data_IF_892388555662
#
_entry.id   IF_892388555662
#
_cell.length_a   1.000
_cell.length_b   1.000
_cell.length_c   1.000
_cell.angle_alpha   90.00
_cell.angle_beta   90.00
_cell.angle_gamma   90.00
#
_symmetry.space_group_name_H-M   'P 1'
#
loop_
_entity.id
_entity.type
_entity.pdbx_description
1 polymer ?
#
# COMPACT_ATOMS: atom_id res chain seq x y z
N UNK A 1 -7.55 -5.11 -3.38
CA UNK A 1 -6.50 -5.56 -2.59
C UNK A 1 -6.28 -4.73 -1.33
N UNK A 2 -5.31 -5.74 -0.50
CA UNK A 2 -5.67 -5.27 0.79
C UNK A 2 -4.10 -4.81 1.32
N UNK A 3 -4.11 -3.90 2.30
CA UNK A 3 -2.29 -4.02 2.83
C UNK A 3 -2.51 -3.33 4.46
N UNK A 4 -2.03 -3.91 5.00
CA UNK A 4 -2.45 -3.91 6.50
C UNK A 4 -0.80 -3.34 6.74
N UNK A 5 -1.33 -2.59 8.58
CA UNK A 5 -0.09 -2.04 8.83
C UNK A 5 1.38 -2.98 9.49
N UNK A 6 0.99 -3.92 9.85
CA UNK A 6 1.98 -5.29 9.89
C UNK A 6 2.51 -6.09 8.94
N UNK A 7 2.46 -5.74 7.57
CA UNK A 7 3.12 -6.33 6.62
C UNK A 7 2.60 -7.53 6.11
N UNK A 8 2.63 -8.37 6.56
CA UNK A 8 2.03 -9.57 6.55
C UNK A 8 2.25 -10.75 5.40
N UNK A 9 3.88 -10.53 5.61
CA UNK A 9 4.86 -11.14 4.78
C UNK A 9 5.35 -12.64 5.55
N UNK A 10 5.54 -13.46 3.57
CA UNK A 10 5.62 -14.81 4.32
C UNK A 10 7.27 -14.68 4.41
N UNK A 11 7.76 -14.96 5.33
CA UNK A 11 9.04 -14.98 6.21
C UNK A 11 10.10 -15.91 4.93
N UNK A 12 9.38 -16.58 5.12
CA UNK A 12 9.82 -18.03 4.41
C UNK A 12 10.69 -17.93 2.56
N UNK A 13 9.91 -16.81 2.22
CA UNK A 13 9.71 -16.60 0.63
C UNK A 13 10.25 -15.14 0.18
N UNK A 14 11.07 -15.17 -0.28
CA UNK A 14 11.89 -13.85 -1.43
C UNK A 14 10.58 -13.31 -1.41
N UNK A 15 11.35 -11.47 -1.76
CA UNK A 15 10.30 -10.44 -2.04
C UNK A 15 9.49 -11.30 -3.55
N UNK A 16 10.43 -11.57 -4.10
CA UNK A 16 9.81 -12.10 -5.39
C UNK A 16 8.76 -12.96 -5.47
N UNK A 17 8.71 -14.21 -4.40
CA UNK A 17 8.30 -15.06 -4.24
C UNK A 17 6.59 -14.96 -3.58
N UNK A 18 6.67 -13.73 -2.67
CA UNK A 18 5.76 -12.51 -2.04
C UNK A 18 4.69 -12.35 -2.87
N UNK A 19 5.40 -11.54 -3.79
CA UNK A 19 4.34 -10.26 -4.83
C UNK A 19 3.31 -11.98 -6.10
N UNK A 20 4.60 -12.72 -6.20
CA UNK A 20 4.12 -14.13 -6.97
C UNK A 20 3.22 -14.89 -6.51
N UNK A 21 3.00 -14.86 -4.88
CA UNK A 21 2.22 -15.24 -4.61
C UNK A 21 0.43 -15.37 -4.89
N UNK A 22 0.34 -14.06 -4.67
CA UNK A 22 -0.99 -13.27 -5.34
C UNK A 22 -1.46 -14.03 -6.49
N UNK A 23 -0.36 -13.84 -7.59
CA UNK A 23 -0.87 -14.15 -8.64
C UNK A 23 -1.18 -16.15 -8.84
N UNK A 24 -0.20 -16.48 -8.23
CA UNK A 24 -0.39 -18.04 -8.12
C UNK A 24 -1.85 -18.57 -7.59
N UNK A 25 -2.19 -17.75 -6.54
CA UNK A 25 -3.59 -18.35 -6.39
C UNK A 25 -4.62 -18.03 -7.37
N UNK A 26 -4.43 -17.08 -8.08
CA UNK A 26 -5.57 -16.97 -9.42
C UNK A 26 -5.29 -17.77 -10.76
N UNK A 27 -4.14 -18.93 -10.37
CA UNK A 27 -4.01 -19.72 -11.84
C UNK A 27 -2.86 -19.01 -13.01
N UNK A 28 -2.04 -17.96 -12.52
CA UNK A 28 -1.74 -17.39 -13.60
C UNK A 28 -0.37 -17.37 -14.12
N UNK A 29 -0.81 -18.07 -15.89
CA UNK A 29 0.25 -18.60 -16.52
C UNK A 29 2.03 -18.27 -15.91
N UNK A 30 3.12 -18.76 -15.98
CA UNK A 30 4.27 -18.82 -15.53
C UNK A 30 4.86 -17.56 -15.88
N UNK A 31 4.39 -17.24 -17.45
CA UNK A 31 5.36 -16.81 -18.01
C UNK A 31 4.69 -15.12 -17.83
N UNK A 32 3.22 -15.15 -18.13
CA UNK A 32 2.76 -13.34 -17.18
C UNK A 32 2.88 -13.60 -15.85
N UNK A 33 2.80 -14.41 -14.96
CA UNK A 33 2.87 -14.12 -13.77
C UNK A 33 4.85 -13.22 -14.01
N UNK A 34 5.46 -13.89 -14.10
CA UNK A 34 7.44 -13.45 -13.89
C UNK A 34 7.33 -12.41 -14.87
N UNK A 35 6.31 -11.82 -15.74
CA UNK A 35 6.50 -10.63 -16.44
C UNK A 35 5.21 -9.44 -15.26
N UNK A 36 4.61 -9.93 -14.62
CA UNK A 36 3.97 -9.06 -13.91
C UNK A 36 4.60 -8.36 -13.13
N UNK A 37 5.07 -9.50 -11.91
CA UNK A 37 6.27 -9.52 -10.60
C UNK A 37 7.18 -8.66 -10.96
N UNK A 38 7.46 -8.58 -12.44
CA UNK A 38 8.80 -7.34 -12.80
C UNK A 38 8.66 -6.23 -12.85
N UNK A 39 7.07 -6.13 -13.87
CA UNK A 39 6.46 -4.84 -13.88
C UNK A 39 6.25 -4.00 -12.20
N UNK A 40 5.47 -4.65 -11.52
CA UNK A 40 5.15 -4.51 -10.19
C UNK A 40 6.49 -3.94 -8.95
N UNK A 41 7.52 -5.07 -9.26
CA UNK A 41 8.37 -4.56 -8.68
C UNK A 41 9.55 -3.34 -8.98
N UNK A 42 9.35 -3.02 -10.06
CA UNK A 42 9.65 -1.76 -10.54
C UNK A 42 8.76 -0.68 -10.00
N UNK A 43 7.96 -0.62 -10.02
CA UNK A 43 6.92 0.14 -9.62
C UNK A 43 6.64 0.42 -8.39
N UNK A 44 7.51 -0.39 -7.35
CA UNK A 44 7.51 -0.25 -6.23
C UNK A 44 8.90 -0.26 -5.98
N UNK A 45 9.93 0.26 -6.36
CA UNK A 45 11.38 0.38 -6.52
C UNK A 45 12.24 -0.77 -5.58
N UNK A 46 11.74 -1.82 -6.27
CA UNK A 46 12.43 -3.03 -5.13
C UNK A 46 12.82 -4.15 -5.92
N UNK A 47 13.77 -3.69 -7.74
CA UNK A 47 13.69 -4.56 -8.64
C UNK A 47 15.18 -5.22 -8.01
N UNK A 48 16.19 -4.19 -7.35
CA UNK A 48 17.54 -5.40 -6.98
C UNK A 48 17.07 -5.99 -5.58
N UNK A 49 15.75 -6.16 -5.21
CA UNK A 49 15.73 -6.84 -3.78
C UNK A 49 14.62 -8.30 -3.96
N UNK A 50 14.54 -8.33 -5.31
CA UNK A 50 13.80 -9.20 -5.68
C UNK A 50 14.24 -10.68 -5.18
N UNK A 51 15.11 -10.82 -4.71
CA UNK A 51 15.87 -12.62 -4.16
C UNK A 51 16.14 -11.95 -2.53
N UNK A 52 15.64 -10.93 -1.95
CA UNK A 52 15.83 -10.77 -0.51
C UNK A 52 14.42 -11.32 0.23
N UNK A 53 15.00 -11.99 1.56
CA UNK A 53 13.82 -12.42 2.54
C UNK A 53 13.42 -11.07 3.39
N UNK A 54 12.28 -10.73 3.68
CA UNK A 54 11.85 -9.99 4.49
C UNK A 54 12.20 -9.17 5.58
N UNK A 55 13.22 -10.52 6.76
CA UNK A 55 14.24 -10.41 7.50
C UNK A 55 15.20 -9.13 7.20
N UNK A 56 15.55 -9.18 5.19
CA UNK A 56 17.22 -8.16 4.98
C UNK A 56 16.28 -7.12 4.69
N UNK A 57 15.51 -6.60 4.86
CA UNK A 57 14.26 -5.43 4.48
C UNK A 57 14.21 -4.51 5.67
N UNK A 58 14.15 -3.51 5.42
CA UNK A 58 13.87 -2.36 6.14
C UNK A 58 12.48 -2.62 6.11
N UNK A 59 11.83 -1.31 7.18
CA UNK A 59 10.16 -1.48 7.35
C UNK A 59 9.22 -0.96 6.34
N UNK A 60 10.20 0.24 5.63
CA UNK A 60 9.43 0.95 4.32
C UNK A 60 9.91 -0.25 3.14
N UNK A 61 10.63 -0.96 3.39
CA UNK A 61 11.01 -1.93 1.91
C UNK A 61 10.03 -2.93 2.17
N UNK A 62 9.60 -3.64 3.25
CA UNK A 62 8.71 -4.24 3.64
C UNK A 62 7.15 -4.11 3.51
N UNK A 63 7.08 -2.98 3.83
CA UNK A 63 5.73 -2.42 3.44
C UNK A 63 5.25 -2.50 1.73
N UNK A 64 6.08 -1.83 1.18
CA UNK A 64 6.53 -1.58 -0.44
C UNK A 64 6.20 -3.46 -1.18
N UNK A 65 6.74 -4.11 -0.39
CA UNK A 65 6.24 -5.84 -0.76
C UNK A 65 5.52 -5.91 -0.01
N UNK A 66 4.16 -5.37 0.75
CA UNK A 66 3.10 -5.98 1.07
C UNK A 66 2.19 -4.86 -0.08
N UNK A 67 2.40 -3.83 -0.51
CA UNK A 67 1.87 -3.08 -1.78
C UNK A 67 1.95 -3.86 -2.62
N UNK A 68 3.15 -4.40 -3.48
CA UNK A 68 3.01 -4.87 -4.35
C UNK A 68 2.45 -6.10 -4.53
N UNK A 69 2.57 -6.99 -3.41
CA UNK A 69 1.70 -7.99 -3.67
C UNK A 69 0.05 -7.99 -3.76
N UNK A 70 -0.56 -6.65 -3.11
CA UNK A 70 -1.65 -6.72 -3.30
C UNK A 70 -2.37 -5.80 -4.24
N UNK A 71 -1.18 -5.02 -5.33
CA UNK A 71 -1.29 -4.76 -6.82
C UNK A 71 -1.34 -5.31 -7.80
N UNK A 72 -0.56 -6.76 -7.42
CA UNK A 72 -0.32 -7.67 -8.30
C UNK A 72 -1.11 -8.09 -9.10
N UNK A 73 -2.45 -8.25 -9.13
CA UNK A 73 -3.77 -8.84 -9.66
C UNK A 73 -4.02 -7.63 -10.32
N UNK A 74 -3.62 -6.37 -10.51
CA UNK A 74 -4.42 -5.32 -10.66
C UNK A 74 -6.16 -5.03 -10.32
N UNK A 75 -5.40 -4.33 -8.72
CA UNK A 75 -7.24 -4.42 -8.57
C UNK A 75 -8.02 -3.34 -8.86
N UNK A 76 -8.62 -3.40 -9.21
CA UNK A 76 -9.48 -2.21 -9.14
C UNK A 76 -9.55 -0.93 -8.23
N UNK A 77 -9.82 -1.62 -6.71
CA UNK A 77 -9.80 -1.36 -5.34
C UNK A 77 -8.87 -1.42 -4.25
N UNK A 78 -7.99 -1.02 -3.93
CA UNK A 78 -6.74 -1.33 -3.11
C UNK A 78 -7.03 -0.69 -1.48
N UNK A 79 -7.49 -1.33 -0.79
CA UNK A 79 -7.54 -0.64 0.97
C UNK A 79 -6.05 -0.90 1.64
N UNK A 80 -5.50 0.18 2.00
CA UNK A 80 -4.38 0.73 2.81
C UNK A 80 -5.16 0.84 4.06
N UNK A 81 -4.89 0.06 5.31
CA UNK A 81 -5.38 -0.02 6.46
C UNK A 81 -3.91 0.25 7.37
N UNK A 82 -3.57 1.69 8.10
CA UNK A 82 -3.03 2.29 8.52
C UNK A 82 -1.44 2.06 7.90
N UNK A 83 -1.13 2.26 6.52
CA UNK A 83 0.24 1.77 5.84
C UNK A 83 1.26 2.50 6.20
N UNK A 84 1.45 3.54 6.92
CA UNK A 84 1.96 4.18 7.54
C UNK A 84 2.64 4.04 8.92
N UNK A 85 1.40 3.47 9.88
CA UNK A 85 1.87 3.31 11.23
C UNK A 85 2.72 2.55 11.78
N UNK A 86 3.71 1.76 11.12
CA UNK A 86 4.94 1.68 11.85
C UNK A 86 6.40 1.98 10.84
N UNK A 87 5.98 3.22 10.59
CA UNK A 87 7.23 4.11 9.70
C UNK A 87 7.55 5.16 10.11
N UNK A 88 8.62 5.46 10.50
CA UNK A 88 9.47 6.82 10.29
C UNK A 88 8.65 7.62 9.32
N UNK A 89 8.63 9.19 9.54
CA UNK A 89 8.36 10.08 9.05
C UNK A 89 8.35 10.10 7.33
N UNK A 90 9.49 10.18 6.99
CA UNK A 90 10.46 10.04 5.57
C UNK A 90 9.63 8.91 4.76
N UNK A 91 10.01 8.06 5.70
CA UNK A 91 9.78 6.38 4.96
C UNK A 91 7.82 6.64 4.92
N UNK A 92 6.94 7.12 6.17
CA UNK A 92 5.59 7.13 5.92
C UNK A 92 5.65 8.18 4.14
N UNK A 93 6.02 9.61 3.82
CA UNK A 93 5.66 10.56 2.94
C UNK A 93 6.24 9.47 1.70
N UNK A 94 7.21 8.71 1.82
CA UNK A 94 7.32 7.79 0.38
C UNK A 94 6.65 6.63 -0.03
N UNK A 95 5.86 6.46 0.71
CA UNK A 95 4.50 5.42 1.15
C UNK A 95 4.04 5.75 0.48
N UNK A 96 2.95 7.31 1.28
CA UNK A 96 2.39 7.80 0.43
C UNK A 96 2.28 8.50 -0.94
N UNK A 97 3.35 8.57 -1.72
CA UNK A 97 3.55 8.76 -3.20
C UNK A 97 3.87 8.04 -3.76
N UNK A 98 4.03 6.80 -2.98
CA UNK A 98 3.85 5.71 -3.80
C UNK A 98 2.33 4.91 -3.96
N UNK A 99 1.41 5.20 -3.30
CA UNK A 99 0.21 5.06 -2.92
C UNK A 99 -0.33 5.87 -4.53
N UNK A 100 -0.42 7.56 -4.19
CA UNK A 100 -0.69 8.18 -5.19
C UNK A 100 -0.42 7.91 -6.81
N UNK A 101 1.46 7.15 -6.87
CA UNK A 101 1.39 7.03 -8.35
C UNK A 101 1.08 5.51 -8.68
N UNK A 102 0.58 4.67 -7.82
CA UNK A 102 -0.26 3.13 -8.05
C UNK A 102 -1.23 3.91 -8.19
N UNK A 103 -2.44 4.73 -7.73
CA UNK A 103 -3.72 5.34 -8.15
C UNK A 103 -3.62 5.64 -9.81
N UNK A 104 -2.44 6.93 -10.28
CA UNK A 104 -2.06 7.51 -11.57
C UNK A 104 -1.94 6.13 -12.49
N UNK A 105 -0.99 5.50 -12.33
CA UNK A 105 -0.57 4.46 -13.74
C UNK A 105 -1.34 3.02 -13.46
N UNK A 106 -1.95 2.63 -12.33
CA UNK A 106 -2.61 1.53 -12.36
C UNK A 106 -4.22 1.51 -12.20
N UNK A 107 -4.39 3.03 -12.67
CA UNK A 107 -5.78 3.54 -12.38
C UNK A 107 -6.51 2.80 -11.16
N UNK A 108 -5.54 2.69 -10.05
CA UNK A 108 -6.33 1.57 -9.05
C UNK A 108 -7.03 2.65 -8.03
N UNK A 109 -8.38 2.98 -7.59
CA UNK A 109 -8.91 3.57 -6.38
C UNK A 109 -8.14 3.19 -5.19
N UNK A 110 -7.84 3.99 -4.31
CA UNK A 110 -7.43 3.97 -3.13
C UNK A 110 -8.05 3.89 -2.01
N UNK A 111 -8.62 3.30 -0.96
CA UNK A 111 -9.67 4.06 -0.09
C UNK A 111 -7.83 3.76 1.27
N UNK A 112 -7.54 5.04 1.93
CA UNK A 112 -6.88 4.91 3.44
C UNK A 112 -7.72 5.14 4.24
N UNK A 113 -7.10 4.08 5.22
CA UNK A 113 -7.42 3.91 6.41
C UNK A 113 -6.41 4.74 7.57
N UNK A 114 -6.25 5.74 8.10
CA UNK A 114 -5.47 6.61 8.97
C UNK A 114 -6.24 7.26 10.15
N UNK A 115 -5.02 7.95 11.36
CA UNK A 115 -5.39 8.80 11.77
C UNK A 115 -4.14 9.64 12.37
N UNK A 116 -3.57 10.00 11.17
CA UNK A 116 -2.31 10.77 10.79
C UNK A 116 -2.73 11.90 10.08
N UNK A 117 -2.87 13.00 11.34
CA UNK A 117 -3.60 14.21 10.85
C UNK A 117 -2.76 14.87 9.66
N UNK A 118 -1.43 14.61 9.65
CA UNK A 118 -0.01 15.52 8.76
C UNK A 118 -0.86 14.76 7.59
N UNK A 119 -0.88 13.51 7.30
CA UNK A 119 -1.14 12.79 6.12
C UNK A 119 -2.32 13.57 5.06
N UNK A 120 -3.59 13.38 6.12
CA UNK A 120 -4.64 13.72 5.64
C UNK A 120 -4.54 15.53 5.22
N UNK A 121 -4.07 16.00 5.91
CA UNK A 121 -3.94 17.51 5.48
C UNK A 121 -2.96 17.64 4.26
N UNK A 122 -1.79 17.21 4.49
CA UNK A 122 -0.81 17.60 3.33
C UNK A 122 -1.62 16.70 1.90
N UNK A 123 -2.38 15.80 1.61
CA UNK A 123 -2.68 15.04 0.71
C UNK A 123 -3.90 15.46 0.06
N UNK A 124 -4.86 16.48 0.97
CA UNK A 124 -5.80 16.93 0.57
C UNK A 124 -6.62 16.16 -0.94
N UNK A 125 -6.97 14.70 -0.71
CA UNK A 125 -7.97 13.99 -0.66
C UNK A 125 -9.08 14.18 -0.19
N UNK A 126 -10.35 13.84 -0.82
CA UNK A 126 -11.44 13.25 -0.49
C UNK A 126 -11.22 12.85 0.92
N UNK A 127 -12.35 12.90 1.94
CA UNK A 127 -11.83 12.96 3.54
C UNK A 127 -13.15 12.82 4.54
N UNK A 128 -13.43 10.83 4.53
CA UNK A 128 -14.59 10.32 5.44
C UNK A 128 -14.18 10.04 6.83
N UNK A 129 -14.62 10.89 7.57
CA UNK A 129 -14.55 11.10 8.90
C UNK A 129 -15.24 10.13 9.72
N UNK A 130 -15.04 9.52 10.55
CA UNK A 130 -16.27 8.30 11.23
C UNK A 130 -15.43 8.50 12.90
N UNK A 131 -16.44 8.42 13.73
CA UNK A 131 -16.83 8.54 15.07
C UNK A 131 -17.44 7.46 15.80
N UNK A 132 -17.44 7.31 16.73
CA UNK A 132 -17.78 5.80 17.39
C UNK A 132 -18.68 4.72 16.26
N UNK A 133 -18.49 4.79 15.14
CA UNK A 133 -19.14 3.94 13.75
C UNK A 133 -20.21 5.20 13.34
N UNK A 134 -20.28 6.13 13.89
CA UNK A 134 -20.96 7.02 13.05
C UNK A 134 -20.32 8.03 11.50
N UNK A 135 -20.81 8.16 10.71
CA UNK A 135 -20.33 9.23 9.72
C UNK A 135 -20.41 10.73 10.34
N UNK A 136 -19.59 11.25 10.53
CA UNK A 136 -19.21 13.15 10.90
C UNK A 136 -19.19 13.51 10.09
N UNK A 137 -18.36 13.65 8.70
CA UNK A 137 -17.81 14.28 7.84
C UNK A 137 -17.83 13.73 6.32
N UNK A 138 -18.17 14.26 5.08
CA UNK A 138 -17.29 13.90 4.40
C UNK A 138 -17.32 15.04 3.24
N UNK A 139 -15.85 15.05 3.21
CA UNK A 139 -14.93 16.54 2.78
C UNK A 139 -14.48 16.35 1.14
N UNK A 140 -14.73 16.78 0.58
CA UNK A 140 -14.28 16.82 -0.85
C UNK A 140 -12.63 17.04 -1.02
N UNK A 141 -12.27 17.81 -0.33
CA UNK A 141 -10.85 17.93 -0.50
C UNK A 141 -10.40 18.38 0.95
N UNK A 142 -9.60 17.62 1.76
CA UNK A 142 -9.24 16.92 2.94
C UNK A 142 -9.18 18.07 3.79
N UNK A 143 -9.35 17.91 5.37
CA UNK A 143 -8.69 18.73 6.42
C UNK A 143 -9.33 17.71 6.95
N UNK A 144 -8.51 17.57 8.79
CA UNK A 144 -8.97 17.33 9.80
C UNK A 144 -9.95 17.73 10.56
N UNK A 145 -10.48 17.57 10.62
CA UNK A 145 -11.91 17.97 11.48
C UNK A 145 -11.54 17.44 13.03
N UNK A 146 -10.94 18.54 13.83
CA UNK A 146 -10.18 18.47 15.15
C UNK A 146 -11.97 18.75 15.91
N UNK A 147 -12.44 18.11 16.64
CA UNK A 147 -13.41 17.96 17.92
C UNK A 147 -12.89 19.12 18.52
N UNK A 148 -13.23 20.57 18.22
CA UNK A 148 -12.73 21.65 19.19
C UNK A 148 -14.48 21.43 20.01
N UNK A 149 -14.08 21.52 21.26
CA UNK A 149 -14.68 21.39 22.46
C UNK A 149 -16.70 21.41 22.45
#
# INVERSE_FOLDING_TARGET
>A
GVVFQDFKLLESKTVFENVAFALEVVNTPRHKLRKRVREVLRLVDLTEKAQSFPRELSGGQQQRVAIARAIANKPSLLIADEPTGNLDPDKSKEIIHLLERINEEEETTIIMVTHDVDVVNDHKKRTIALDQGYLVADLTQGGYISRNE
#
